data_IF_642090219168
#
_entry.id   IF_642090219168
#
_cell.length_a   1.000
_cell.length_b   1.000
_cell.length_c   1.000
_cell.angle_alpha   90.00
_cell.angle_beta   90.00
_cell.angle_gamma   90.00
#
_symmetry.space_group_name_H-M   'P 1'
#
loop_
_entity.id
_entity.type
_entity.pdbx_description
1 polymer ?
#
# COMPACT_ATOMS: atom_id res chain seq x y z
N UNK A 1 -15.20 -11.26 3.30
CA UNK A 1 -15.39 -9.89 3.59
C UNK A 1 -16.61 -9.31 1.99
N UNK A 2 -17.82 -8.78 2.13
CA UNK A 2 -18.58 -7.87 0.98
C UNK A 2 -18.14 -6.13 1.26
N UNK A 3 -17.95 -5.86 0.22
CA UNK A 3 -17.30 -4.51 -0.06
C UNK A 3 -18.38 -3.84 0.04
N UNK A 4 -18.46 -2.45 1.18
CA UNK A 4 -19.61 -1.53 1.50
C UNK A 4 -19.30 -0.42 1.26
N UNK A 5 -20.44 0.51 1.13
CA UNK A 5 -19.77 2.36 0.97
C UNK A 5 -19.37 2.70 2.83
N UNK A 6 -20.07 1.91 3.33
CA UNK A 6 -20.23 2.23 4.81
C UNK A 6 -18.74 2.26 5.43
N UNK A 7 -17.94 1.47 4.83
CA UNK A 7 -16.52 1.30 5.15
C UNK A 7 -15.60 2.23 5.34
N UNK A 8 -15.98 3.12 4.34
CA UNK A 8 -15.53 5.04 3.98
C UNK A 8 -16.02 6.05 5.30
N UNK A 9 -17.25 5.45 5.86
CA UNK A 9 -18.03 6.51 6.61
C UNK A 9 -17.15 7.42 7.74
N UNK A 10 -16.17 6.49 8.71
CA UNK A 10 -14.72 7.18 9.59
C UNK A 10 -14.56 8.23 9.20
N UNK A 11 -13.80 7.84 7.53
CA UNK A 11 -13.01 9.08 7.06
C UNK A 11 -13.76 10.11 6.51
N UNK A 12 -14.82 10.10 5.67
CA UNK A 12 -15.70 10.92 5.24
C UNK A 12 -16.02 11.74 6.39
N UNK A 13 -16.66 11.59 7.10
CA UNK A 13 -17.06 12.11 8.67
C UNK A 13 -15.98 12.89 9.07
N UNK A 14 -15.08 13.22 8.64
CA UNK A 14 -13.86 13.87 9.26
C UNK A 14 -14.12 15.27 8.30
N UNK A 15 -14.31 15.34 6.92
CA UNK A 15 -15.16 16.66 5.82
C UNK A 15 -13.68 17.34 5.71
N UNK A 16 -12.27 16.28 5.18
CA UNK A 16 -11.43 16.86 5.22
C UNK A 16 -11.43 17.28 3.69
N UNK A 17 -10.81 18.52 3.45
CA UNK A 17 -10.31 19.34 2.03
C UNK A 17 -8.99 18.82 1.38
N UNK A 18 -8.56 18.12 2.38
CA UNK A 18 -6.88 17.36 1.93
C UNK A 18 -7.02 15.79 2.50
N UNK A 19 -5.96 14.83 1.71
CA UNK A 19 -5.74 13.18 2.24
C UNK A 19 -5.89 13.84 3.60
N UNK A 20 -5.80 12.66 4.06
CA UNK A 20 -6.01 12.15 5.88
C UNK A 20 -4.43 12.17 5.82
N UNK A 21 -4.07 12.96 7.04
CA UNK A 21 -2.50 12.95 7.22
C UNK A 21 -2.17 12.60 8.62
N UNK A 22 -1.53 11.38 8.66
CA UNK A 22 -1.05 10.82 10.13
C UNK A 22 0.44 11.36 10.24
N UNK A 23 0.82 12.20 11.04
CA UNK A 23 2.15 12.53 11.73
C UNK A 23 2.66 12.11 12.83
N UNK A 24 3.93 12.49 13.21
CA UNK A 24 4.87 12.33 14.57
C UNK A 24 5.56 11.36 14.29
N UNK A 25 6.59 11.25 15.47
CA UNK A 25 7.81 10.42 15.52
C UNK A 25 7.63 9.09 15.58
N UNK A 26 8.60 8.25 14.95
CA UNK A 26 8.78 6.98 14.86
C UNK A 26 8.48 6.72 16.16
N UNK A 27 9.30 6.53 17.10
CA UNK A 27 9.24 6.46 18.80
C UNK A 27 8.57 7.62 19.61
N UNK A 28 7.98 7.74 20.99
CA UNK A 28 7.98 8.88 21.64
C UNK A 28 9.07 8.73 22.38
N UNK A 29 10.30 9.31 22.51
CA UNK A 29 11.62 9.29 22.99
C UNK A 29 11.65 9.84 24.16
N UNK A 30 11.01 11.69 24.46
CA UNK A 30 10.98 12.18 26.20
C UNK A 30 9.27 12.49 25.38
N UNK A 31 9.36 13.05 26.88
CA UNK A 31 7.71 14.02 26.71
C UNK A 31 7.81 15.63 26.39
N UNK A 32 9.19 15.61 26.46
CA UNK A 32 9.70 17.33 25.79
C UNK A 32 9.66 16.96 24.42
N UNK A 33 9.92 15.82 23.73
CA UNK A 33 10.25 15.61 22.18
C UNK A 33 8.82 15.75 21.72
N UNK A 34 8.37 14.78 22.21
CA UNK A 34 6.43 14.28 22.01
C UNK A 34 5.68 15.58 21.98
N UNK A 35 5.88 16.57 22.91
CA UNK A 35 4.82 17.77 22.85
C UNK A 35 5.78 18.32 22.11
N UNK A 36 6.70 18.58 22.27
CA UNK A 36 6.94 19.43 21.19
C UNK A 36 6.81 19.63 19.71
N UNK A 37 6.75 18.35 19.18
CA UNK A 37 6.57 17.91 17.73
C UNK A 37 5.01 18.05 17.66
N UNK A 38 4.00 18.13 18.71
CA UNK A 38 3.05 18.09 18.43
C UNK A 38 2.20 19.81 18.69
N UNK A 39 3.22 20.51 19.15
CA UNK A 39 2.78 22.18 18.84
C UNK A 39 3.38 22.41 17.98
N UNK A 40 4.43 21.68 17.33
CA UNK A 40 4.47 22.21 15.91
C UNK A 40 3.87 21.82 14.76
N UNK A 41 2.75 20.52 15.38
CA UNK A 41 1.82 20.33 14.32
C UNK A 41 0.56 20.22 14.40
N UNK A 42 0.10 21.24 15.46
CA UNK A 42 -1.47 21.63 15.79
C UNK A 42 -1.90 21.75 14.90
N UNK A 43 -1.63 23.35 13.77
CA UNK A 43 -2.20 24.45 13.36
C UNK A 43 -1.82 23.79 12.11
N UNK A 44 -1.67 22.56 11.45
CA UNK A 44 -1.47 22.02 9.88
C UNK A 44 -2.30 21.10 9.51
N UNK A 45 -2.35 20.19 8.53
CA UNK A 45 -2.90 19.01 7.91
C UNK A 45 -2.87 17.98 8.50
N UNK A 46 -1.98 17.39 9.60
CA UNK A 46 -1.98 16.65 10.32
C UNK A 46 -3.32 16.92 11.41
N UNK A 47 -3.89 15.15 11.16
CA UNK A 47 -5.66 15.12 11.68
C UNK A 47 -5.26 13.75 13.11
N UNK A 48 -3.82 13.41 12.62
CA UNK A 48 -3.66 11.46 13.62
C UNK A 48 -2.48 12.53 14.25
N UNK A 49 -1.78 12.75 15.52
CA UNK A 49 -0.33 12.41 16.10
C UNK A 49 0.21 11.29 16.54
N UNK A 50 0.56 10.44 15.69
CA UNK A 50 1.30 9.27 15.63
C UNK A 50 2.55 9.39 16.68
N UNK A 51 2.49 8.64 17.76
CA UNK A 51 4.03 7.73 18.00
C UNK A 51 4.11 6.10 18.21
N UNK A 52 5.14 5.94 17.90
CA UNK A 52 5.09 4.40 18.49
C UNK A 52 5.80 4.67 19.75
N UNK A 53 5.07 4.00 20.83
CA UNK A 53 6.02 3.73 22.28
C UNK A 53 5.89 2.38 22.63
N UNK A 54 5.74 1.15 22.00
CA UNK A 54 6.31 -0.30 22.32
C UNK A 54 7.01 -0.12 20.67
N UNK A 55 7.92 -0.81 20.69
CA UNK A 55 8.74 -1.34 19.12
C UNK A 55 9.06 -2.44 19.10
N UNK A 56 8.99 -3.16 18.28
CA UNK A 56 9.14 -4.40 17.92
C UNK A 56 10.78 -4.81 17.27
N UNK A 57 11.79 -4.54 18.09
CA UNK A 57 12.96 -4.65 17.29
C UNK A 57 13.58 -5.71 17.58
N UNK A 58 14.36 -6.13 16.14
CA UNK A 58 14.89 -7.12 15.63
C UNK A 58 15.93 -7.66 16.58
N UNK A 59 16.89 -6.78 17.08
CA UNK A 59 17.91 -7.01 17.98
C UNK A 59 17.84 -6.51 19.51
N UNK A 60 17.90 -7.49 20.39
CA UNK A 60 17.43 -6.98 22.17
C UNK A 60 18.64 -5.90 22.77
N UNK A 61 18.60 -5.15 23.20
CA UNK A 61 19.22 -4.12 23.99
C UNK A 61 18.85 -2.66 23.10
N UNK A 62 18.39 -2.45 21.90
CA UNK A 62 18.43 -1.28 21.52
C UNK A 62 16.95 -0.69 22.13
N UNK A 63 16.79 0.56 21.68
CA UNK A 63 15.51 1.58 21.94
C UNK A 63 14.23 0.38 21.95
N UNK A 64 12.98 0.05 23.50
CA UNK A 64 12.56 -0.59 22.56
C UNK A 64 10.38 0.21 22.74
N UNK A 65 10.71 1.05 22.89
CA UNK A 65 9.97 2.38 23.34
C UNK A 65 9.44 2.54 24.65
N UNK A 66 9.61 3.70 25.35
CA UNK A 66 8.58 4.36 26.61
C UNK A 66 7.84 3.04 27.37
N UNK A 67 6.81 2.24 26.34
CA UNK A 67 5.88 1.49 27.23
C UNK A 67 5.09 2.28 27.11
N UNK A 68 4.05 1.91 28.17
CA UNK A 68 2.99 2.51 29.16
C UNK A 68 3.20 4.04 29.56
N UNK A 69 4.38 4.40 29.72
CA UNK A 69 4.50 5.88 30.03
C UNK A 69 4.07 6.67 29.26
N UNK A 70 4.57 6.06 27.95
CA UNK A 70 3.98 7.07 26.53
C UNK A 70 2.65 7.37 26.13
N UNK A 71 1.58 6.76 26.95
CA UNK A 71 0.63 6.80 26.74
C UNK A 71 -0.47 8.06 27.26
N UNK A 72 0.40 8.15 28.55
CA UNK A 72 0.36 9.33 29.54
C UNK A 72 0.67 10.90 28.52
N UNK A 73 1.77 10.78 27.80
CA UNK A 73 2.45 11.91 26.92
C UNK A 73 1.64 11.63 25.74
N UNK A 74 0.80 10.86 25.33
CA UNK A 74 -0.27 11.50 24.12
C UNK A 74 -1.60 11.75 24.94
N UNK A 75 -1.96 11.51 25.81
CA UNK A 75 -3.21 12.27 26.51
C UNK A 75 -2.52 13.59 26.64
N UNK A 76 -1.80 14.13 26.92
CA UNK A 76 -0.95 15.66 27.30
C UNK A 76 -1.02 16.16 25.35
N UNK A 77 -0.53 15.20 24.74
CA UNK A 77 -0.65 15.78 23.24
C UNK A 77 -2.19 16.28 22.74
N UNK A 78 -3.05 15.48 23.10
CA UNK A 78 -4.68 15.44 22.98
C UNK A 78 -4.88 16.74 23.60
N UNK A 79 -4.59 17.53 24.92
CA UNK A 79 -5.23 17.99 25.57
C UNK A 79 -4.62 19.72 25.53
N UNK A 80 -3.09 19.13 25.08
CA UNK A 80 -2.67 20.95 25.34
C UNK A 80 -2.64 20.92 23.50
N UNK A 81 -3.42 20.44 22.24
CA UNK A 81 -3.10 20.29 21.07
C UNK A 81 -4.79 20.98 20.31
N UNK A 82 -5.42 19.10 21.22
CA UNK A 82 -6.63 19.00 20.53
C UNK A 82 -6.78 18.10 19.26
N UNK A 83 -5.21 17.39 18.90
CA UNK A 83 -5.00 16.45 17.66
C UNK A 83 -5.65 15.05 18.36
N UNK A 84 -6.41 14.15 17.68
CA UNK A 84 -6.41 13.05 17.64
C UNK A 84 -4.92 12.17 17.91
N UNK A 85 -4.66 11.16 18.80
CA UNK A 85 -3.87 10.47 18.98
C UNK A 85 -3.65 9.10 18.11
N UNK A 86 -2.41 8.36 17.82
CA UNK A 86 -2.41 7.15 17.53
C UNK A 86 -1.37 6.08 18.02
N UNK A 87 -1.56 4.96 18.05
CA UNK A 87 0.05 4.48 18.29
C UNK A 87 -0.23 2.93 17.94
N UNK A 88 0.89 1.92 17.91
CA UNK A 88 0.83 0.67 17.75
C UNK A 88 0.48 0.03 18.20
N UNK A 89 -0.73 -1.30 17.73
CA UNK A 89 -0.76 -2.75 19.17
C UNK A 89 -0.22 -4.04 18.08
N UNK A 90 0.50 -4.30 19.15
CA UNK A 90 1.15 -5.78 18.72
C UNK A 90 0.51 -7.03 19.38
N UNK A 91 -0.56 -7.01 21.10
CA UNK A 91 -0.77 -7.78 21.42
C UNK A 91 -1.90 -7.70 22.12
N UNK A 92 -2.67 -8.17 22.93
CA UNK A 92 -4.18 -7.47 23.82
C UNK A 92 -3.50 -6.66 24.68
N UNK A 93 -2.56 -6.92 25.66
CA UNK A 93 -2.20 -5.63 26.57
C UNK A 93 -2.03 -4.49 26.23
N UNK A 94 -1.41 -4.21 25.24
CA UNK A 94 -0.94 -3.21 24.08
C UNK A 94 -2.47 -2.44 23.73
N UNK A 95 -3.65 -3.48 23.37
CA UNK A 95 -5.07 -2.83 23.14
C UNK A 95 -5.53 -2.28 24.51
N UNK A 96 -5.84 -2.78 25.11
CA UNK A 96 -6.70 -2.53 26.49
C UNK A 96 -5.70 -1.34 27.07
N UNK A 97 -4.70 -1.07 27.16
CA UNK A 97 -4.07 0.08 27.53
C UNK A 97 -4.34 1.21 26.91
N UNK A 98 -4.31 1.31 25.75
CA UNK A 98 -4.81 1.92 24.82
C UNK A 98 -5.64 2.39 24.59
N UNK A 99 -6.57 1.72 24.70
CA UNK A 99 -8.61 1.85 25.07
C UNK A 99 -8.67 2.63 26.49
N UNK A 100 -8.29 2.09 27.26
CA UNK A 100 -8.12 2.82 28.52
C UNK A 100 -7.43 4.13 28.62
N UNK A 101 -6.33 4.29 28.21
CA UNK A 101 -6.28 5.89 27.46
C UNK A 101 -6.44 6.74 26.52
N UNK A 102 -7.75 6.21 26.11
CA UNK A 102 -8.47 7.37 25.14
C UNK A 102 -7.69 7.53 23.74
N UNK A 103 -7.00 6.28 23.31
CA UNK A 103 -6.11 6.80 21.98
C UNK A 103 -7.00 6.29 20.62
N UNK A 104 -7.05 7.10 20.08
CA UNK A 104 -8.18 7.95 19.01
C UNK A 104 -8.22 6.78 17.91
N UNK A 105 -6.86 6.39 17.54
CA UNK A 105 -6.80 5.56 16.61
C UNK A 105 -5.67 4.29 16.52
N UNK A 106 -5.68 3.04 16.51
CA UNK A 106 -4.78 2.20 16.76
C UNK A 106 -4.15 1.66 15.67
N UNK A 107 -2.96 1.31 15.28
CA UNK A 107 -2.44 0.34 14.29
C UNK A 107 -1.41 -0.83 14.35
N UNK A 108 -2.06 -1.61 13.47
CA UNK A 108 -1.16 -3.28 13.22
C UNK A 108 -0.14 -3.18 12.60
N UNK A 109 1.20 -3.03 13.16
CA UNK A 109 2.24 -3.13 12.59
C UNK A 109 2.24 -4.71 11.45
N UNK A 110 3.57 -4.33 10.71
CA UNK A 110 3.49 -5.36 9.67
C UNK A 110 4.20 -6.41 10.45
N UNK A 111 4.73 -6.41 10.93
CA UNK A 111 5.30 -7.95 11.76
C UNK A 111 3.99 -8.36 12.74
N UNK A 112 3.30 -7.94 12.64
CA UNK A 112 1.83 -8.59 13.58
C UNK A 112 0.63 -9.14 12.79
N UNK A 113 0.33 -8.20 11.72
CA UNK A 113 0.10 -8.63 10.46
C UNK A 113 0.45 -9.96 9.85
N UNK A 114 1.54 -10.51 10.20
CA UNK A 114 2.21 -11.54 9.17
C UNK A 114 1.56 -12.95 10.20
N UNK A 115 1.11 -13.15 11.06
CA UNK A 115 0.29 -14.11 12.25
C UNK A 115 -0.96 -13.47 12.05
N UNK A 116 -1.93 -14.89 11.87
CA UNK A 116 -3.40 -15.09 11.94
C UNK A 116 -3.17 -15.03 13.18
N UNK A 117 -2.56 -15.59 14.23
CA UNK A 117 -3.24 -16.04 15.49
C UNK A 117 -2.87 -14.91 16.58
N UNK A 118 -2.05 -13.61 16.22
CA UNK A 118 -2.04 -12.27 16.52
C UNK A 118 -3.26 -11.44 15.98
N UNK A 119 -3.28 -11.41 14.81
CA UNK A 119 -4.88 -10.82 14.64
C UNK A 119 -5.62 -11.40 15.05
N UNK A 120 -5.86 -12.76 15.65
CA UNK A 120 -7.40 -13.24 15.87
C UNK A 120 -7.11 -12.38 17.15
N UNK A 121 -6.16 -13.02 18.08
CA UNK A 121 -6.71 -12.06 19.65
C UNK A 121 -6.73 -10.32 19.38
N UNK A 122 -5.76 -9.63 18.86
CA UNK A 122 -5.90 -8.06 18.52
C UNK A 122 -7.81 -8.38 18.19
N UNK A 123 -8.34 -8.81 17.51
CA UNK A 123 -9.36 -8.64 17.08
C UNK A 123 -10.77 -8.95 18.01
N UNK A 124 -10.47 -10.06 19.44
CA UNK A 124 -10.93 -10.26 20.38
C UNK A 124 -10.85 -8.89 21.76
N UNK A 125 -9.38 -8.12 21.15
CA UNK A 125 -9.21 -7.31 22.41
C UNK A 125 -10.23 -6.01 21.94
N UNK A 126 -10.25 -5.82 20.14
CA UNK A 126 -10.77 -4.41 19.65
C UNK A 126 -12.15 -4.79 19.41
N UNK A 127 -12.70 -6.06 20.00
CA UNK A 127 -13.99 -5.58 20.04
C UNK A 127 -15.37 -5.16 20.75
N UNK A 128 -16.19 -4.63 19.54
CA UNK A 128 -17.05 -3.50 20.64
C UNK A 128 -16.45 -2.44 21.11
N UNK A 129 -15.22 -1.89 20.46
CA UNK A 129 -14.32 -0.66 20.61
C UNK A 129 -15.08 0.21 18.94
N UNK A 130 -15.63 1.97 19.12
CA UNK A 130 -15.42 2.52 18.45
C UNK A 130 -14.37 3.42 17.80
N UNK A 131 -13.00 3.19 18.22
CA UNK A 131 -11.79 3.49 17.51
C UNK A 131 -11.39 3.20 16.47
N UNK A 132 -10.70 3.74 15.53
CA UNK A 132 -9.91 3.51 13.65
C UNK A 132 -9.15 2.52 14.03
N UNK A 133 -9.09 1.44 13.52
CA UNK A 133 -8.06 0.57 13.01
C UNK A 133 -7.45 0.58 12.27
N UNK A 134 -6.18 0.85 11.58
CA UNK A 134 -5.57 0.60 10.80
C UNK A 134 -4.28 -0.75 10.38
N UNK A 135 -4.63 -1.31 9.41
CA UNK A 135 -3.83 -2.27 9.54
C UNK A 135 -2.56 -2.34 8.18
N UNK A 136 -1.56 -2.49 9.14
CA UNK A 136 -0.63 -2.63 7.92
C UNK A 136 -0.76 -3.63 6.92
N UNK A 137 0.30 -3.91 5.71
CA UNK A 137 0.16 -4.66 4.71
C UNK A 137 1.41 -5.63 5.40
N UNK A 138 1.37 -6.99 5.63
CA UNK A 138 2.48 -7.91 6.21
C UNK A 138 3.74 -7.40 5.38
N UNK A 139 4.70 -7.84 5.66
CA UNK A 139 6.10 -7.50 5.30
C UNK A 139 6.79 -8.52 4.38
N UNK A 140 5.68 -9.52 4.19
CA UNK A 140 6.24 -10.03 2.77
C UNK A 140 4.87 -10.02 1.56
N UNK A 141 4.92 -9.67 0.33
CA UNK A 141 4.37 -9.37 -0.68
C UNK A 141 3.27 -10.86 -0.47
N UNK A 142 2.13 -10.37 0.44
CA UNK A 142 1.06 -11.58 0.44
C UNK A 142 -0.60 -11.16 0.60
N UNK A 143 -0.82 -10.33 -0.29
CA UNK A 143 -2.24 -9.89 -0.50
C UNK A 143 -3.33 -10.85 -0.06
N UNK A 144 -3.28 -11.73 0.23
CA UNK A 144 -4.66 -12.91 1.04
C UNK A 144 -3.99 -13.00 2.84
N UNK A 145 -2.79 -12.50 2.98
CA UNK A 145 -2.68 -12.50 4.45
C UNK A 145 -3.13 -11.25 5.01
N UNK A 146 -3.27 -9.70 3.90
CA UNK A 146 -3.17 -8.46 4.48
C UNK A 146 -4.75 -8.25 4.33
N UNK A 147 -5.08 -9.33 3.51
CA UNK A 147 -6.96 -9.52 3.50
C UNK A 147 -7.29 -9.96 4.55
N UNK A 148 -6.92 -11.15 4.87
CA UNK A 148 -7.59 -12.07 5.69
C UNK A 148 -6.98 -11.53 7.02
N UNK A 149 -5.98 -10.51 7.77
CA UNK A 149 -6.12 -9.33 8.62
C UNK A 149 -7.29 -8.21 8.88
N UNK A 150 -7.70 -8.18 7.96
CA UNK A 150 -8.79 -7.16 8.05
C UNK A 150 -10.06 -7.80 7.83
N UNK A 151 -10.32 -8.84 7.49
CA UNK A 151 -11.74 -10.06 7.47
C UNK A 151 -11.91 -10.18 8.82
N UNK A 152 -10.53 -10.72 9.41
CA UNK A 152 -10.86 -11.04 11.01
C UNK A 152 -11.45 -9.90 12.28
N UNK A 153 -10.81 -9.18 11.77
CA UNK A 153 -11.29 -7.41 12.43
C UNK A 153 -12.53 -6.82 11.93
N UNK A 154 -12.96 -7.19 10.77
CA UNK A 154 -14.65 -7.19 10.36
C UNK A 154 -15.40 -8.17 11.10
N UNK A 155 -15.22 -9.54 10.93
CA UNK A 155 -15.64 -10.26 11.86
C UNK A 155 -16.11 -10.07 13.22
N UNK A 156 -15.23 -9.38 14.04
CA UNK A 156 -15.37 -9.22 15.07
C UNK A 156 -16.05 -7.72 15.75
N UNK A 157 -16.51 -7.41 14.43
CA UNK A 157 -17.58 -5.97 14.65
C UNK A 157 -16.76 -5.01 14.49
N UNK A 158 -15.52 -4.64 14.30
CA UNK A 158 -14.48 -3.39 14.30
C UNK A 158 -15.36 -2.64 12.73
N UNK A 159 -16.11 -1.43 12.94
CA UNK A 159 -16.87 -1.03 11.88
C UNK A 159 -15.51 0.07 11.55
N UNK A 160 -14.85 0.71 11.96
CA UNK A 160 -13.70 1.69 11.30
C UNK A 160 -12.56 1.42 11.16
N UNK A 161 -12.79 0.64 10.00
CA UNK A 161 -11.25 -0.39 9.47
C UNK A 161 -10.59 0.89 8.09
N UNK A 162 -9.62 0.77 8.02
CA UNK A 162 -8.53 0.91 7.31
C UNK A 162 -7.25 -0.25 7.14
N UNK A 163 -6.55 0.49 5.65
CA UNK A 163 -5.00 -0.07 4.97
C UNK A 163 -3.98 0.84 5.24
N UNK A 164 -3.06 0.40 5.45
CA UNK A 164 -1.38 1.11 5.53
C UNK A 164 -0.97 0.63 4.21
N UNK A 165 -0.76 0.89 3.47
CA UNK A 165 0.18 0.33 2.43
C UNK A 165 1.94 1.23 2.89
N UNK A 166 2.95 0.03 3.02
CA UNK A 166 4.49 0.55 3.44
C UNK A 166 5.55 -0.18 3.06
N UNK A 167 4.33 -0.80 1.61
CA UNK A 167 5.74 -1.53 0.89
C UNK A 167 6.31 -2.73 1.53
N UNK A 168 7.01 -3.38 0.99
CA UNK A 168 7.00 -4.99 0.90
C UNK A 168 8.92 -5.39 1.25
N UNK A 169 9.16 -5.84 2.29
CA UNK A 169 10.58 -6.92 2.51
C UNK A 169 11.09 -7.76 1.27
N UNK A 170 12.36 -7.17 0.82
CA UNK A 170 13.23 -7.81 0.32
C UNK A 170 14.39 -8.39 0.42
N UNK A 171 15.05 -9.06 0.05
CA UNK A 171 16.63 -9.52 0.50
C UNK A 171 17.83 -8.89 -0.55
N UNK A 172 16.96 -8.32 -1.74
CA UNK A 172 17.53 -7.51 -2.52
C UNK A 172 17.66 -6.68 -2.33
N UNK A 173 19.28 -5.61 -2.75
CA UNK A 173 19.44 -4.49 -2.56
C UNK A 173 18.61 -3.47 -3.41
N UNK A 174 18.00 -2.73 -3.03
CA UNK A 174 17.31 -1.41 -4.13
C UNK A 174 17.13 -0.26 -3.35
N UNK A 175 16.75 0.98 -4.03
CA UNK A 175 16.86 2.13 -3.87
C UNK A 175 15.68 2.59 -2.33
N UNK A 176 14.76 1.67 -2.09
CA UNK A 176 13.60 1.58 -1.23
C UNK A 176 14.28 0.62 -0.13
N UNK A 177 13.61 0.87 0.89
CA UNK A 177 13.76 -0.11 2.26
C UNK A 177 13.08 -1.01 2.41
N UNK A 178 11.29 -0.48 2.00
CA UNK A 178 10.70 -1.74 1.22
C UNK A 178 10.10 -1.15 0.06
N UNK A 179 10.20 -2.45 -0.96
CA UNK A 179 9.49 -2.22 -2.45
C UNK A 179 8.18 -1.99 -2.36
N UNK A 180 7.89 -0.81 -2.82
CA UNK A 180 6.08 -0.71 -2.58
C UNK A 180 5.53 -1.75 -3.72
N UNK A 181 5.99 -2.72 -4.51
CA UNK A 181 5.00 -3.38 -5.02
C UNK A 181 3.22 -2.72 -5.05
N UNK A 182 3.50 -1.62 -5.98
CA UNK A 182 2.24 -0.55 -6.01
C UNK A 182 0.80 -1.56 -6.67
N UNK A 183 1.35 -2.72 -7.52
CA UNK A 183 -0.15 -3.79 -7.71
C UNK A 183 -0.48 -4.63 -7.35
N UNK A 184 0.06 -4.64 -6.11
CA UNK A 184 -0.58 -5.48 -4.45
C UNK A 184 -1.51 -4.40 -3.79
N UNK A 185 -1.39 -2.94 -3.80
CA UNK A 185 -1.90 -2.44 -3.34
C UNK A 185 -3.26 -1.81 -4.29
N UNK A 186 -3.15 -1.16 -5.38
CA UNK A 186 -3.61 -1.88 -6.31
C UNK A 186 -4.79 -2.44 -6.62
N UNK A 187 -4.10 -4.20 -6.58
CA UNK A 187 -5.12 -5.35 -6.46
C UNK A 187 -6.19 -5.28 -4.98
N UNK A 188 -5.86 -4.60 -4.19
CA UNK A 188 -5.90 -4.75 -2.70
C UNK A 188 -7.41 -3.51 -3.06
N UNK A 189 -7.05 -2.01 -3.42
CA UNK A 189 -8.21 -1.34 -3.99
C UNK A 189 -9.49 -1.63 -4.68
N UNK A 190 -9.22 -2.38 -5.65
CA UNK A 190 -9.89 -3.19 -6.48
C UNK A 190 -10.86 -4.07 -5.76
N UNK A 191 -10.51 -4.91 -4.86
CA UNK A 191 -11.81 -5.67 -4.26
C UNK A 191 -12.17 -4.96 -3.17
N UNK A 192 -11.47 -4.10 -2.34
CA UNK A 192 -12.64 -3.48 -1.20
C UNK A 192 -12.34 -1.58 -1.76
N UNK A 193 -12.63 -1.12 -2.36
CA UNK A 193 -12.50 0.31 -3.25
C UNK A 193 -12.89 1.10 -1.98
N UNK A 194 -14.06 0.82 -1.03
CA UNK A 194 -14.57 2.04 0.02
C UNK A 194 -13.78 1.23 1.14
N UNK A 195 -12.88 0.74 1.34
CA UNK A 195 -12.11 0.29 2.34
C UNK A 195 -10.75 1.66 2.37
N UNK A 196 -10.65 2.46 3.55
CA UNK A 196 -9.40 3.36 3.47
C UNK A 196 -8.69 2.78 3.56
N UNK A 197 -7.24 3.24 2.16
CA UNK A 197 -5.93 2.84 2.17
C UNK A 197 -5.24 4.03 1.88
N UNK A 198 -4.17 3.51 3.36
CA UNK A 198 -3.47 4.91 3.74
C UNK A 198 -1.77 4.36 2.76
N UNK A 199 -0.74 5.62 2.65
CA UNK A 199 0.49 4.96 2.34
C UNK A 199 1.53 5.83 3.31
N UNK A 200 2.11 5.07 3.68
CA UNK A 200 3.46 4.66 5.06
C UNK A 200 4.96 4.97 4.10
N UNK A 201 5.09 6.66 3.10
CA UNK A 201 6.06 6.31 2.54
C UNK A 201 7.61 6.37 3.12
N UNK A 202 7.59 6.65 4.58
CA UNK A 202 8.48 6.80 5.18
C UNK A 202 9.67 5.63 5.48
N UNK A 203 8.55 4.38 5.87
CA UNK A 203 9.00 2.97 5.83
C UNK A 203 9.22 2.59 4.67
N UNK A 204 8.48 2.68 3.16
CA UNK A 204 8.51 2.50 1.98
C UNK A 204 9.97 2.69 1.44
N UNK A 205 10.53 4.20 2.16
CA UNK A 205 11.92 4.77 1.76
C UNK A 205 13.03 4.48 2.42
N UNK A 206 12.56 4.63 3.75
CA UNK A 206 13.46 4.24 4.07
C UNK A 206 14.60 5.76 4.39
N UNK A 207 14.16 6.57 4.19
CA UNK A 207 15.27 7.94 3.34
C UNK A 207 14.42 9.59 3.08
N UNK A 208 14.67 10.15 4.02
CA UNK A 208 13.90 11.48 3.76
C UNK A 208 13.85 12.32 2.38
N UNK A 209 14.64 12.24 1.36
CA UNK A 209 14.88 12.75 0.69
C UNK A 209 13.86 12.10 -0.69
N UNK A 210 13.46 10.54 -0.52
CA UNK A 210 12.66 9.85 -1.51
C UNK A 210 11.08 9.53 -0.62
N UNK A 211 10.77 10.75 0.25
CA UNK A 211 9.41 10.66 1.05
C UNK A 211 8.06 11.45 0.12
N UNK A 212 8.94 12.65 -0.14
CA UNK A 212 7.74 13.59 -1.04
C UNK A 212 7.64 12.75 -2.64
N UNK A 213 8.35 12.20 -3.31
CA UNK A 213 8.09 11.20 -4.55
C UNK A 213 7.47 9.86 -4.41
N UNK A 214 7.34 9.26 -3.21
CA UNK A 214 6.59 8.14 -2.72
C UNK A 214 5.23 8.52 -2.46
N UNK A 215 5.11 9.99 -1.53
CA UNK A 215 3.75 10.49 -0.99
C UNK A 215 3.10 10.86 -2.60
N UNK A 216 3.71 11.74 -3.60
CA UNK A 216 2.90 12.16 -4.74
C UNK A 216 2.80 10.94 -5.57
N UNK A 217 3.59 9.78 -5.43
CA UNK A 217 2.94 8.63 -6.50
C UNK A 217 1.31 7.88 -5.33
N UNK A 218 1.93 7.81 -4.15
CA UNK A 218 0.48 6.98 -3.96
C UNK A 218 -0.64 8.32 -3.99
N UNK A 219 -0.41 9.34 -3.87
CA UNK A 219 -1.57 10.24 -4.45
C UNK A 219 -2.33 10.06 -5.68
N UNK A 220 -1.47 10.38 -6.94
CA UNK A 220 -1.47 9.81 -8.12
C UNK A 220 -2.27 8.48 -8.61
N UNK A 221 -2.20 7.32 -7.24
CA UNK A 221 -2.70 6.09 -7.07
C UNK A 221 -4.03 6.06 -6.58
N UNK A 222 -4.61 7.26 -5.80
CA UNK A 222 -5.48 7.27 -5.51
C UNK A 222 -5.65 6.76 -3.88
N UNK A 223 -4.48 6.88 -3.37
CA UNK A 223 -4.52 6.67 -1.68
C UNK A 223 -5.03 7.62 -0.76
N UNK A 224 -6.10 7.53 0.50
CA UNK A 224 -6.95 8.36 0.78
C UNK A 224 -5.68 9.05 1.67
N UNK A 225 -4.82 8.65 2.12
CA UNK A 225 -4.19 9.49 2.77
C UNK A 225 -2.57 9.05 3.01
N UNK A 226 -1.86 9.54 4.00
CA UNK A 226 -0.40 9.43 4.34
C UNK A 226 -0.11 9.59 5.60
N UNK A 227 0.62 8.83 6.00
CA UNK A 227 1.58 8.66 7.50
C UNK A 227 2.86 8.79 7.12
N UNK A 228 3.43 10.06 8.08
CA UNK A 228 4.63 10.24 7.66
C UNK A 228 5.58 10.41 9.23
N UNK A 229 6.69 10.11 8.98
CA UNK A 229 7.06 9.67 10.32
C UNK A 229 7.62 11.18 10.60
N UNK A 230 7.75 12.23 11.80
CA UNK A 230 8.35 13.60 11.97
C UNK A 230 8.92 13.65 13.09
N UNK A 231 10.31 14.34 12.75
CA UNK A 231 10.96 14.59 14.46
C UNK A 231 11.89 15.96 14.34
N UNK A 232 11.67 16.64 15.22
CA UNK A 232 12.48 18.33 15.13
C UNK A 232 13.84 18.11 15.18
N UNK A 233 14.64 16.95 15.46
CA UNK A 233 16.32 16.85 15.56
C UNK A 233 16.61 15.40 14.94
N UNK A 234 15.98 15.59 13.32
CA UNK A 234 16.19 13.77 13.35
C UNK A 234 17.07 13.06 13.06
N UNK A 235 17.98 13.99 12.49
CA UNK A 235 19.60 12.95 12.71
C UNK A 235 20.17 12.43 14.46
N UNK A 236 19.29 13.30 15.39
CA UNK A 236 19.87 13.10 16.45
C UNK A 236 18.42 11.54 17.38
N UNK A 237 17.79 11.22 16.39
CA UNK A 237 16.50 10.20 16.60
C UNK A 237 16.67 9.08 17.42
N UNK A 238 15.92 8.30 18.29
CA UNK A 238 16.74 6.97 18.64
C UNK A 238 16.08 5.70 18.10
N UNK A 239 15.63 6.31 16.65
CA UNK A 239 14.96 4.74 15.89
C UNK A 239 14.98 5.89 14.35
N UNK A 240 15.01 4.78 13.56
CA UNK A 240 14.78 5.54 12.24
C UNK A 240 14.98 6.85 11.78
N UNK A 241 16.03 7.39 12.43
CA UNK A 241 16.49 8.61 12.04
C UNK A 241 16.59 8.89 10.30
N UNK A 242 17.08 8.06 9.61
CA UNK A 242 17.36 8.77 7.94
C UNK A 242 15.72 9.20 7.35
N UNK A 243 14.76 8.55 8.27
CA UNK A 243 12.79 8.81 6.83
C UNK A 243 12.15 9.73 8.00
N UNK A 244 12.45 10.19 8.79
CA UNK A 244 11.66 11.14 9.88
C UNK A 244 11.47 12.04 8.30
N UNK A 245 10.73 13.02 8.83
CA UNK A 245 10.79 14.68 8.42
C UNK A 245 10.82 15.76 9.39
N UNK A 246 11.31 16.98 9.12
CA UNK A 246 11.03 17.84 10.53
C UNK A 246 9.49 17.94 9.73
N UNK A 247 8.71 18.85 10.92
CA UNK A 247 7.58 19.41 10.80
C UNK A 247 7.59 20.33 9.87
N UNK A 248 8.41 21.41 9.90
CA UNK A 248 8.04 22.81 8.77
C UNK A 248 8.59 21.87 7.25
N UNK A 249 9.16 20.72 7.10
CA UNK A 249 9.36 19.96 6.07
C UNK A 249 8.36 19.26 5.67
N UNK A 250 7.60 18.90 6.90
CA UNK A 250 5.85 17.78 6.20
C UNK A 250 5.04 19.33 5.83
N UNK A 251 4.60 20.06 6.68
CA UNK A 251 4.03 21.33 6.37
C UNK A 251 4.28 21.74 4.84
N UNK A 252 5.46 21.90 4.50
CA UNK A 252 5.83 22.18 3.06
C UNK A 252 5.52 21.44 2.17
N UNK A 253 6.00 20.10 2.50
CA UNK A 253 5.46 18.64 1.28
C UNK A 253 3.71 19.19 1.43
N UNK A 254 2.81 18.86 2.07
CA UNK A 254 1.58 18.65 2.12
C UNK A 254 1.00 20.04 1.06
N UNK A 255 1.97 21.61 1.20
CA UNK A 255 1.54 21.79 0.30
C UNK A 255 2.08 22.14 -1.24
N UNK A 256 3.17 21.57 -1.43
CA UNK A 256 3.40 21.24 -3.05
C UNK A 256 2.76 20.03 -3.43
N UNK A 257 2.67 18.82 -2.74
CA UNK A 257 1.94 17.56 -3.24
C UNK A 257 0.83 18.01 -3.96
N UNK A 258 0.44 16.84 -4.85
CA UNK A 258 -0.65 17.62 -6.28
C UNK A 258 -1.85 16.55 -5.80
N UNK A 259 -2.94 16.95 -5.30
CA UNK A 259 -3.78 16.32 -5.23
C UNK A 259 -4.91 16.24 -6.76
N UNK A 260 -5.04 15.23 -7.31
CA UNK A 260 -5.66 15.87 -8.51
C UNK A 260 -6.86 15.48 -8.54
N UNK A 261 -7.85 15.45 -9.05
CA UNK A 261 -9.53 15.41 -8.98
C UNK A 261 -9.86 14.21 -9.76
N UNK A 262 -10.19 13.19 -9.38
CA UNK A 262 -10.97 11.84 -10.03
C UNK A 262 -11.43 12.03 -11.61
N UNK A 263 -12.26 13.41 -11.45
CA UNK A 263 -13.17 13.38 -12.93
C UNK A 263 -13.10 15.28 -12.82
N UNK A 264 -13.35 16.05 -13.56
CA UNK A 264 -13.89 17.11 -14.03
C UNK A 264 -15.24 17.10 -14.37
N UNK A 265 -15.56 18.43 -14.05
CA UNK A 265 -17.24 18.57 -14.71
C UNK A 265 -17.79 19.04 -15.79
N UNK A 266 -16.55 19.47 -16.82
CA UNK A 266 -16.58 19.91 -18.02
C UNK A 266 -16.65 18.91 -18.86
N UNK A 267 -17.93 19.43 -19.65
CA UNK A 267 -18.71 18.69 -20.75
C UNK A 267 -17.85 18.22 -22.21
N UNK A 268 -16.93 19.33 -22.08
CA UNK A 268 -16.02 19.58 -23.23
C UNK A 268 -14.78 18.61 -22.96
N UNK A 269 -14.47 18.61 -22.13
CA UNK A 269 -13.05 17.85 -21.37
C UNK A 269 -13.67 16.37 -21.32
N UNK A 270 -14.87 16.02 -20.66
CA UNK A 270 -15.33 14.50 -20.74
C UNK A 270 -15.44 13.74 -22.00
N UNK A 271 -16.04 14.84 -23.40
CA UNK A 271 -15.90 14.36 -24.34
C UNK A 271 -15.28 13.62 -25.16
N UNK A 272 -14.17 14.79 -24.71
CA UNK A 272 -12.72 14.00 -25.89
C UNK A 272 -12.06 12.96 -24.99
N UNK A 273 -12.11 13.05 -23.41
CA UNK A 273 -11.72 12.08 -22.30
C UNK A 273 -12.17 10.64 -23.60
N UNK A 274 -13.71 10.40 -23.38
CA UNK A 274 -14.12 9.48 -23.35
C UNK A 274 -14.38 8.82 -24.94
N UNK A 275 -13.86 9.88 -26.00
CA UNK A 275 -13.55 9.71 -27.80
C UNK A 275 -12.12 9.05 -27.46
N UNK A 276 -11.24 9.72 -26.96
CA UNK A 276 -9.91 8.77 -26.42
C UNK A 276 -9.67 7.41 -26.15
N UNK A 277 -10.87 6.89 -24.75
CA UNK A 277 -10.77 5.74 -24.38
C UNK A 277 -11.50 5.12 -25.38
N UNK A 278 -12.61 5.31 -26.29
CA UNK A 278 -13.34 4.45 -27.39
C UNK A 278 -12.28 4.50 -28.25
N UNK A 279 -11.35 5.06 -28.52
CA UNK A 279 -9.93 4.74 -29.55
C UNK A 279 -9.09 3.66 -29.23
N UNK A 280 -8.98 3.60 -27.58
CA UNK A 280 -8.32 2.42 -27.01
C UNK A 280 -9.12 1.09 -26.99
N UNK A 281 -10.74 1.40 -26.77
CA UNK A 281 -11.54 0.08 -26.66
C UNK A 281 -11.39 -0.64 -27.85
N UNK A 282 -11.10 0.22 -28.93
CA UNK A 282 -11.53 -0.59 -30.42
C UNK A 282 -9.79 -0.85 -30.54
N UNK A 283 -9.09 -0.63 -30.33
CA UNK A 283 -7.71 -1.27 -30.22
C UNK A 283 -7.52 -2.51 -29.50
N UNK A 284 -8.32 -2.63 -28.13
CA UNK A 284 -8.13 -3.64 -27.42
C UNK A 284 -8.92 -4.39 -27.52
N UNK A 285 -9.89 -4.35 -28.53
CA UNK A 285 -11.22 -5.56 -29.11
C UNK A 285 -9.93 -6.12 -30.28
N UNK A 286 -9.01 -5.39 -31.24
CA UNK A 286 -8.14 -5.75 -32.37
C UNK A 286 -7.14 -6.95 -31.70
N UNK A 287 -6.38 -6.09 -30.86
CA UNK A 287 -5.34 -7.23 -29.85
C UNK A 287 -6.22 -8.58 -29.35
N UNK A 288 -7.49 -8.70 -28.63
CA UNK A 288 -8.01 -9.98 -28.51
C UNK A 288 -7.99 -10.55 -29.92
N UNK A 289 -8.93 -10.08 -30.89
CA UNK A 289 -9.00 -10.95 -32.00
C UNK A 289 -7.66 -10.95 -32.71
N UNK A 290 -6.67 -10.26 -32.40
CA UNK A 290 -5.58 -10.76 -33.13
C UNK A 290 -4.66 -12.19 -31.95
N UNK A 291 -4.77 -12.14 -31.19
CA UNK A 291 -4.22 -12.97 -29.86
C UNK A 291 -5.19 -14.14 -30.24
N UNK A 292 -6.56 -14.08 -30.76
CA UNK A 292 -7.07 -15.71 -30.73
C UNK A 292 -7.40 -16.16 -31.93
N UNK A 293 -6.82 -15.10 -33.01
CA UNK A 293 -6.11 -15.86 -34.30
C UNK A 293 -4.97 -16.66 -34.24
N UNK A 294 -3.99 -15.97 -33.38
CA UNK A 294 -2.87 -16.49 -33.10
C UNK A 294 -2.75 -17.92 -32.36
N UNK A 295 -3.73 -17.93 -31.47
CA UNK A 295 -4.16 -19.14 -31.04
C UNK A 295 -4.56 -20.57 -31.68
N UNK A 296 -5.70 -20.05 -32.39
CA UNK A 296 -5.69 -21.11 -33.95
C UNK A 296 -4.46 -21.54 -34.50
N UNK A 297 -4.21 -20.73 -34.46
CA UNK A 297 -2.53 -21.18 -35.41
C UNK A 297 -1.55 -22.06 -34.69
N UNK A 298 -1.45 -21.93 -33.08
CA UNK A 298 -1.18 -22.69 -32.10
C UNK A 298 -1.46 -23.82 -32.21
N UNK A 299 -3.13 -24.42 -32.60
CA UNK A 299 -3.90 -25.44 -32.46
C UNK A 299 -3.65 -26.01 -33.98
N UNK A 300 -3.05 -25.16 -34.80
CA UNK A 300 -2.83 -26.29 -36.17
C UNK A 300 -1.58 -26.91 -35.77
N UNK A 301 -0.23 -26.11 -35.19
CA UNK A 301 0.75 -26.36 -34.91
C UNK A 301 0.62 -27.65 -33.85
N UNK A 302 -0.12 -27.56 -32.92
CA UNK A 302 -0.46 -28.54 -31.84
C UNK A 302 -0.70 -30.22 -32.59
N UNK A 303 -1.69 -29.96 -33.71
CA UNK A 303 -2.17 -31.01 -34.80
C UNK A 303 -1.19 -31.67 -35.22
N UNK A 304 -0.27 -30.56 -36.09
CA UNK A 304 1.59 -31.50 -37.09
C UNK A 304 1.74 -32.01 -36.14
N UNK A 305 2.16 -31.44 -34.56
CA UNK A 305 2.99 -32.12 -33.77
C UNK A 305 2.35 -33.29 -33.37
N UNK A 306 1.84 -33.28 -32.91
CA UNK A 306 0.51 -34.46 -32.77
C UNK A 306 0.21 -35.88 -33.43
N UNK A 307 0.92 -35.34 -34.63
CA UNK A 307 0.77 -36.77 -36.05
C UNK A 307 2.15 -37.34 -35.94
N UNK A 308 3.38 -36.42 -35.26
CA UNK A 308 4.72 -37.00 -35.96
C UNK A 308 5.22 -37.04 -34.38
N UNK A 309 4.65 -37.12 -33.21
CA UNK A 309 5.11 -36.97 -31.81
C UNK A 309 6.29 -36.42 -31.72
N UNK A 310 6.12 -34.90 -32.03
CA UNK A 310 6.77 -33.55 -31.79
C UNK A 310 6.37 -33.18 -30.57
N UNK A 311 7.89 -32.81 -29.63
CA UNK A 311 7.49 -31.80 -28.57
C UNK A 311 6.86 -30.68 -28.79
N UNK A 312 6.28 -30.08 -27.98
CA UNK A 312 5.23 -28.69 -27.90
C UNK A 312 6.13 -27.95 -27.32
N UNK A 313 7.37 -27.62 -26.83
CA UNK A 313 8.29 -26.47 -26.43
C UNK A 313 9.39 -26.68 -27.29
N UNK A 314 9.74 -25.70 -27.57
CA UNK A 314 11.03 -25.70 -28.57
C UNK A 314 11.63 -24.21 -28.34
N UNK A 315 12.42 -24.13 -27.04
CA UNK A 315 13.34 -23.27 -26.54
C UNK A 315 13.72 -22.16 -27.25
N UNK A 316 14.49 -22.74 -28.28
CA UNK A 316 15.21 -22.17 -29.55
C UNK A 316 14.30 -21.25 -30.31
N UNK A 317 13.20 -21.93 -30.96
CA UNK A 317 12.57 -20.87 -31.48
C UNK A 317 11.67 -19.75 -30.33
N UNK A 318 11.51 -19.59 -29.46
CA UNK A 318 11.14 -19.00 -28.25
C UNK A 318 11.69 -18.07 -28.21
N UNK A 319 13.21 -18.29 -28.00
CA UNK A 319 14.52 -17.27 -28.04
C UNK A 319 14.61 -16.21 -28.92
N UNK A 320 14.43 -16.57 -30.02
CA UNK A 320 14.69 -16.23 -31.68
C UNK A 320 13.35 -15.26 -31.61
N UNK A 321 11.86 -15.61 -31.10
CA UNK A 321 10.95 -14.56 -31.57
C UNK A 321 11.09 -13.44 -30.70
N UNK A 322 11.74 -14.09 -29.04
CA UNK A 322 11.60 -12.67 -27.90
C UNK A 322 12.84 -12.08 -28.09
N UNK A 323 13.82 -12.17 -28.58
CA UNK A 323 14.59 -10.92 -28.95
C UNK A 323 14.49 -10.35 -30.16
N UNK A 324 13.40 -10.53 -30.98
CA UNK A 324 12.91 -9.74 -32.05
C UNK A 324 11.73 -8.90 -31.80
N UNK A 325 10.93 -9.40 -30.79
CA UNK A 325 10.14 -8.52 -30.17
C UNK A 325 10.06 -7.97 -29.23
N UNK A 326 11.36 -7.68 -28.85
CA UNK A 326 12.17 -6.58 -28.21
C UNK A 326 12.29 -5.48 -28.81
N UNK A 327 13.24 -5.83 -29.73
CA UNK A 327 13.67 -4.50 -30.88
C UNK A 327 12.38 -3.81 -31.57
N UNK A 328 11.21 -5.00 -31.98
CA UNK A 328 10.30 -4.36 -32.44
C UNK A 328 9.51 -3.37 -31.39
N UNK A 329 9.46 -4.03 -30.52
CA UNK A 329 8.59 -2.99 -29.09
C UNK A 329 9.51 -1.62 -28.68
N UNK A 330 10.78 -2.07 -28.85
CA UNK A 330 11.65 -0.50 -28.51
C UNK A 330 11.29 0.11 -29.78
N UNK A 331 11.50 0.10 -30.80
CA UNK A 331 10.94 0.74 -32.14
C UNK A 331 9.48 1.88 -31.83
N UNK A 332 8.77 1.10 -31.33
CA UNK A 332 7.54 1.58 -31.11
C UNK A 332 7.02 2.35 -29.99
N UNK A 333 8.41 2.57 -29.29
CA UNK A 333 8.62 3.18 -27.73
C UNK A 333 7.82 2.29 -26.02
N UNK A 334 7.98 1.06 -26.50
CA UNK A 334 6.99 -0.17 -25.67
C UNK A 334 8.55 -0.65 -24.69
N UNK A 335 8.62 -0.94 -22.98
CA UNK A 335 9.91 -1.11 -23.21
C UNK A 335 10.28 -2.66 -23.08
N UNK A 336 11.13 -3.12 -22.89
CA UNK A 336 11.82 -4.63 -22.88
C UNK A 336 11.22 -5.20 -22.09
N UNK A 337 10.88 -4.74 -20.61
CA UNK A 337 10.02 -5.67 -19.39
C UNK A 337 8.68 -5.36 -19.62
N UNK A 338 8.22 -4.85 -20.15
CA UNK A 338 6.89 -5.29 -20.69
C UNK A 338 6.36 -5.98 -21.94
N UNK A 339 7.20 -5.89 -22.89
CA UNK A 339 7.51 -6.60 -24.26
C UNK A 339 8.04 -8.45 -23.54
N UNK A 340 8.53 -8.31 -22.82
CA UNK A 340 9.19 -9.50 -22.41
C UNK A 340 8.16 -10.42 -21.63
N UNK A 341 7.38 -9.40 -20.67
CA UNK A 341 6.21 -9.94 -19.62
C UNK A 341 5.12 -10.27 -20.48
N UNK A 342 4.97 -9.42 -21.67
CA UNK A 342 3.63 -9.63 -22.04
C UNK A 342 3.77 -10.85 -23.02
N UNK A 343 4.83 -11.37 -23.80
CA UNK A 343 4.84 -12.15 -25.01
C UNK A 343 5.44 -13.39 -23.78
N UNK A 344 5.84 -13.66 -22.97
CA UNK A 344 6.05 -15.04 -21.52
C UNK A 344 4.31 -15.34 -21.83
N UNK A 345 3.77 -14.68 -21.36
CA UNK A 345 2.49 -15.20 -21.20
C UNK A 345 1.68 -15.48 -22.29
N UNK A 346 1.76 -14.57 -23.49
CA UNK A 346 1.53 -15.10 -24.77
C UNK A 346 1.75 -16.69 -25.49
N UNK A 347 2.93 -16.92 -25.15
CA UNK A 347 3.54 -18.10 -25.39
C UNK A 347 2.86 -18.93 -24.34
N UNK A 348 2.86 -18.91 -23.12
CA UNK A 348 2.53 -20.05 -22.17
C UNK A 348 1.14 -20.37 -22.80
N UNK A 349 0.25 -18.91 -23.36
CA UNK A 349 -1.42 -19.74 -23.55
C UNK A 349 -1.02 -20.27 -24.95
N UNK A 350 -0.43 -20.40 -25.72
CA UNK A 350 0.04 -21.08 -26.68
C UNK A 350 0.44 -22.70 -26.68
N UNK A 351 1.01 -22.85 -25.39
CA UNK A 351 1.79 -24.25 -24.98
C UNK A 351 0.27 -24.84 -24.40
N UNK A 352 -0.01 -24.07 -23.80
CA UNK A 352 -1.78 -24.79 -22.71
C UNK A 352 -2.62 -25.12 -24.10
N UNK A 353 -2.96 -24.51 -25.20
CA UNK A 353 -3.66 -24.79 -26.50
C UNK A 353 -3.20 -26.38 -26.87
N UNK A 354 -1.94 -26.18 -27.18
CA UNK A 354 -1.47 -27.30 -28.43
C UNK A 354 -1.08 -28.48 -27.40
N UNK A 355 -1.06 -28.30 -25.97
CA UNK A 355 -1.05 -29.65 -24.92
C UNK A 355 -2.44 -30.16 -25.09
N UNK A 356 -3.38 -29.13 -24.91
CA UNK A 356 -4.89 -29.68 -24.99
C UNK A 356 -5.38 -30.50 -25.73
N UNK A 357 -4.69 -30.32 -26.86
CA UNK A 357 -4.85 -30.96 -28.44
C UNK A 357 -4.13 -32.33 -28.58
N UNK A 358 -2.79 -32.32 -27.68
CA UNK A 358 -2.03 -33.33 -27.89
C UNK A 358 -2.43 -34.78 -26.98
N UNK A 359 -3.18 -34.27 -25.53
CA UNK A 359 -3.26 -35.30 -24.83
C UNK A 359 -4.75 -35.18 -25.01
N UNK A 360 -5.91 -34.65 -25.98
CA UNK A 360 -7.31 -35.06 -26.21
C UNK A 360 -7.37 -35.39 -27.87
#
# INVERSE_FOLDING_TARGET
MENTKEMRTWLDDMKLDHPLVIAGPCSAETEEQVLKIAHELKDTDVNYYRAGIWKPRTRPGNFEGVGALGLKWLQKVKEETGMKTCTEVANRNHVELALEHDVDLLWIGARSTVSPFIMQELADALAGTDKVVLVKNPVNPDLALWLGGIERLHTAGIKNLGAIHRGFSTYEKSKYRNIPEWQLAIEFQNKFPDLPLINDPSHITGKRDMVFDVSQTALDLNFDGLMIETHTDPDKAWSDAAQQVTPSTLVQMMKDLKIRKESDPEAEYNAELNNLRAQIDVVDNQIIDLLGKRMKVADGIGTLKKQKNVAVLQSKRWNEILGKMVLEGEERGLSEEFILRMFKAIHQESINHQEKIINH
#
